data_IF_145256239780
#
_entry.id   IF_145256239780
#
_cell.length_a   1.000
_cell.length_b   1.000
_cell.length_c   1.000
_cell.angle_alpha   90.00
_cell.angle_beta   90.00
_cell.angle_gamma   90.00
#
_symmetry.space_group_name_H-M   'P 1'
#
loop_
_entity.id
_entity.type
_entity.pdbx_description
1 polymer ?
#
# COMPACT_ATOMS: atom_id res chain seq x y z
N UNK A 1 4.13 19.26 -2.09
CA UNK A 1 3.51 18.06 -2.40
C UNK A 1 2.99 17.71 -3.35
N UNK A 2 2.98 16.46 -3.74
CA UNK A 2 1.86 15.95 -5.29
C UNK A 2 0.73 16.14 -4.89
N UNK A 3 -0.18 16.43 -5.37
CA UNK A 3 -1.82 16.75 -5.16
C UNK A 3 -2.17 14.65 -5.03
N UNK A 4 -2.28 14.51 -3.75
CA UNK A 4 -2.65 12.98 -3.63
C UNK A 4 -3.66 12.62 -4.38
N UNK A 5 -3.95 11.55 -5.22
CA UNK A 5 -4.21 11.12 -6.72
C UNK A 5 -5.28 10.36 -5.74
N UNK A 6 -6.54 10.81 -6.21
CA UNK A 6 -7.68 11.11 -5.54
C UNK A 6 -8.82 9.69 -5.48
N UNK A 7 -8.33 8.75 -6.43
CA UNK A 7 -8.33 7.41 -6.21
C UNK A 7 -6.77 6.46 -5.82
N UNK A 8 -5.94 6.90 -5.06
CA UNK A 8 -4.96 6.38 -4.85
C UNK A 8 -5.13 6.71 -3.28
N UNK A 9 -4.98 5.61 -2.80
CA UNK A 9 -4.95 5.59 -0.71
C UNK A 9 -3.65 4.53 -0.51
N UNK A 10 -2.82 4.59 0.01
CA UNK A 10 -1.71 4.03 0.21
C UNK A 10 -1.49 4.30 1.91
N UNK A 11 -2.07 3.39 2.88
CA UNK A 11 -2.03 3.16 4.13
C UNK A 11 -0.60 2.45 4.69
N UNK A 12 0.62 2.86 4.73
CA UNK A 12 1.97 2.51 5.11
C UNK A 12 2.51 1.23 4.53
N UNK A 13 1.58 0.67 3.57
CA UNK A 13 2.63 -0.40 2.79
C UNK A 13 3.95 -0.03 2.37
N UNK A 14 3.69 0.94 1.62
CA UNK A 14 4.85 1.85 0.72
C UNK A 14 5.11 3.11 1.23
N UNK A 15 6.01 3.63 0.60
CA UNK A 15 6.34 5.14 1.03
C UNK A 15 6.02 5.51 -0.21
N UNK A 16 5.14 6.77 0.30
CA UNK A 16 4.19 7.45 -0.92
C UNK A 16 5.28 8.37 -2.06
N UNK A 17 6.28 8.94 -1.22
CA UNK A 17 7.35 9.37 -1.94
C UNK A 17 7.96 8.38 -3.17
N UNK A 18 8.19 7.00 -2.66
CA UNK A 18 8.69 5.90 -3.75
C UNK A 18 7.35 5.76 -4.97
N UNK A 19 6.31 5.68 -4.63
CA UNK A 19 5.00 5.85 -5.32
C UNK A 19 4.93 7.13 -6.61
N UNK A 20 5.69 8.29 -6.00
CA UNK A 20 5.07 9.21 -6.64
C UNK A 20 6.17 9.74 -7.51
N UNK A 21 7.66 9.00 -7.36
CA UNK A 21 8.75 9.58 -7.66
C UNK A 21 9.77 8.45 -8.16
N UNK A 22 10.09 7.28 -7.49
CA UNK A 22 10.74 6.39 -7.82
C UNK A 22 10.24 5.06 -8.62
N UNK A 23 8.91 4.67 -8.64
CA UNK A 23 8.50 3.56 -9.51
C UNK A 23 8.21 3.80 -10.48
N UNK A 24 7.77 4.91 -10.87
CA UNK A 24 7.75 5.77 -12.40
C UNK A 24 9.37 5.79 -13.12
N UNK A 25 10.48 5.70 -12.55
CA UNK A 25 11.64 4.86 -12.97
C UNK A 25 11.87 3.50 -13.67
N UNK A 26 10.99 2.51 -12.76
CA UNK A 26 11.31 1.25 -13.24
C UNK A 26 10.60 1.02 -14.81
N UNK A 27 11.38 0.07 -14.73
CA UNK A 27 10.81 -0.67 -16.11
C UNK A 27 9.69 -1.05 -16.62
N UNK A 28 9.24 -1.29 -15.68
CA UNK A 28 7.46 -1.71 -15.95
C UNK A 28 6.73 -0.38 -15.93
N UNK A 29 6.89 0.66 -15.64
CA UNK A 29 6.27 1.66 -15.74
C UNK A 29 6.26 2.35 -17.34
N UNK A 30 7.33 1.81 -18.06
CA UNK A 30 7.36 2.30 -18.83
C UNK A 30 7.30 1.08 -20.07
N UNK A 31 7.04 -0.18 -19.69
CA UNK A 31 6.12 -0.97 -20.48
C UNK A 31 5.13 -1.00 -21.44
N UNK A 32 4.83 -1.33 -22.65
CA UNK A 32 3.62 -1.78 -22.97
C UNK A 32 2.17 -0.49 -23.24
N UNK A 33 2.60 0.38 -23.56
CA UNK A 33 1.74 1.81 -23.37
C UNK A 33 -0.17 0.84 -24.29
N UNK A 34 0.25 -0.62 -25.42
CA UNK A 34 -0.83 -0.52 -26.00
C UNK A 34 -1.69 -1.27 -25.33
N UNK A 35 -1.37 -2.68 -24.67
CA UNK A 35 -1.41 -3.46 -23.86
C UNK A 35 -2.73 -2.62 -22.40
N UNK A 36 -1.58 -1.86 -21.88
CA UNK A 36 -2.16 -0.71 -20.81
C UNK A 36 -3.35 -0.27 -20.92
N UNK A 37 -3.55 0.35 -22.96
CA UNK A 37 -4.81 1.09 -22.66
C UNK A 37 -5.93 -0.17 -23.64
N UNK A 38 -5.32 -0.88 -23.94
CA UNK A 38 -6.37 -2.22 -24.03
C UNK A 38 -6.92 -2.64 -22.62
N UNK A 39 -6.70 -2.65 -21.65
CA UNK A 39 -6.81 -3.45 -20.38
C UNK A 39 -7.62 -2.15 -19.65
N UNK A 40 -7.23 -0.63 -20.06
CA UNK A 40 -8.04 0.06 -19.29
C UNK A 40 -9.41 0.59 -20.19
N UNK A 41 -9.59 -0.06 -21.85
CA UNK A 41 -11.10 0.10 -21.96
C UNK A 41 -11.85 -0.72 -21.93
N UNK A 42 -10.96 -2.22 -21.55
CA UNK A 42 -11.97 -3.29 -21.31
C UNK A 42 -12.20 -3.39 -19.85
N UNK A 43 -11.83 -3.03 -19.00
CA UNK A 43 -12.39 -2.64 -17.60
C UNK A 43 -13.41 -1.69 -17.73
N UNK A 44 -12.85 -0.33 -18.19
CA UNK A 44 -13.98 1.18 -18.13
C UNK A 44 -15.27 0.36 -18.79
N UNK A 45 -15.37 -0.81 -19.66
CA UNK A 45 -16.28 -0.84 -20.35
C UNK A 45 -17.50 -2.05 -19.22
N UNK A 46 -16.73 -2.51 -18.19
CA UNK A 46 -17.58 -3.46 -17.36
C UNK A 46 -18.27 -2.76 -16.75
N UNK A 47 -17.67 -1.37 -16.21
CA UNK A 47 -18.08 -0.66 -15.23
C UNK A 47 -19.68 0.51 -16.12
N UNK A 48 -19.04 0.59 -17.33
CA UNK A 48 -20.52 1.51 -18.10
C UNK A 48 -21.88 1.11 -18.14
N UNK A 49 -21.71 -0.38 -18.10
CA UNK A 49 -23.53 -1.03 -18.56
C UNK A 49 -24.01 -1.27 -17.29
N UNK A 50 -23.37 -1.43 -16.13
CA UNK A 50 -23.55 -2.23 -14.92
C UNK A 50 -23.38 -2.10 -13.73
N UNK A 51 -22.75 -0.59 -13.37
CA UNK A 51 -23.01 -0.16 -12.16
C UNK A 51 -24.42 -0.02 -11.09
N UNK A 52 -25.34 0.27 -11.65
CA UNK A 52 -26.76 0.24 -11.33
C UNK A 52 -26.95 -1.28 -10.85
N UNK A 53 -26.20 -2.31 -11.48
CA UNK A 53 -26.82 -3.66 -10.99
C UNK A 53 -25.70 -3.91 -9.92
N UNK A 54 -24.26 -3.61 -9.89
CA UNK A 54 -23.58 -4.32 -8.78
C UNK A 54 -23.72 -3.68 -7.41
N UNK A 55 -24.81 -2.52 -7.59
CA UNK A 55 -24.82 -1.72 -6.21
C UNK A 55 -25.95 -2.43 -5.42
N UNK A 56 -26.31 -3.50 -5.94
CA UNK A 56 -27.77 -3.96 -5.33
C UNK A 56 -27.68 -5.64 -6.21
N UNK A 57 -26.57 -5.94 -6.42
CA UNK A 57 -26.27 -7.43 -6.96
C UNK A 57 -26.31 -8.48 -5.38
N UNK A 58 -25.95 -9.84 -5.37
CA UNK A 58 -25.48 -10.29 -4.29
C UNK A 58 -24.02 -10.25 -4.62
N UNK A 59 -23.26 -11.12 -3.61
CA UNK A 59 -21.62 -11.21 -4.01
C UNK A 59 -20.98 -11.64 -4.82
N UNK A 60 -21.81 -12.99 -4.72
CA UNK A 60 -21.70 -14.29 -5.87
C UNK A 60 -22.17 -13.58 -7.81
N UNK A 61 -23.01 -12.84 -7.66
CA UNK A 61 -23.10 -11.96 -8.99
C UNK A 61 -22.06 -11.32 -9.44
N UNK A 62 -22.03 -10.39 -7.92
CA UNK A 62 -21.00 -9.18 -8.24
C UNK A 62 -19.17 -10.04 -8.90
N UNK A 63 -19.12 -11.32 -8.37
CA UNK A 63 -17.82 -11.89 -8.46
C UNK A 63 -17.98 -12.26 -10.02
N UNK A 64 -18.83 -12.86 -10.13
CA UNK A 64 -19.31 -13.64 -11.69
C UNK A 64 -18.94 -12.35 -12.60
N UNK A 65 -19.73 -10.85 -12.11
CA UNK A 65 -19.95 -10.17 -13.63
C UNK A 65 -19.11 -9.39 -13.45
N UNK A 66 -18.15 -9.05 -12.60
CA UNK A 66 -17.31 -7.81 -12.05
C UNK A 66 -15.91 -8.49 -11.89
N UNK A 67 -15.76 -9.05 -11.09
CA UNK A 67 -14.13 -9.20 -10.14
C UNK A 67 -13.52 -10.28 -10.66
N UNK A 68 -14.10 -11.31 -11.27
CA UNK A 68 -13.72 -12.31 -11.82
C UNK A 68 -13.81 -11.87 -13.48
N UNK A 69 -14.05 -10.99 -13.93
CA UNK A 69 -13.90 -10.68 -15.26
C UNK A 69 -12.25 -9.59 -15.30
N UNK A 70 -12.36 -8.65 -14.26
CA UNK A 70 -11.05 -8.10 -14.29
C UNK A 70 -10.15 -8.78 -13.79
N UNK A 71 -9.72 -9.88 -12.94
CA UNK A 71 -9.00 -11.12 -12.98
C UNK A 71 -8.56 -11.44 -14.25
N UNK A 72 -9.68 -12.22 -14.89
CA UNK A 72 -8.67 -12.42 -16.53
C UNK A 72 -8.19 -11.70 -17.17
N UNK A 73 -8.70 -10.29 -17.34
CA UNK A 73 -8.39 -9.41 -17.76
C UNK A 73 -7.16 -8.75 -17.38
N UNK A 74 -6.61 -8.73 -16.21
CA UNK A 74 -5.22 -8.83 -15.67
C UNK A 74 -4.46 -9.84 -15.42
N UNK A 75 -4.71 -10.73 -16.90
CA UNK A 75 -4.21 -12.63 -17.01
C UNK A 75 -3.92 -13.28 -15.88
N UNK A 76 -4.50 -13.40 -14.56
CA UNK A 76 -5.00 -14.11 -13.42
C UNK A 76 -5.16 -15.37 -13.43
N UNK A 77 -4.19 -16.29 -13.34
CA UNK A 77 -4.92 -17.61 -13.06
C UNK A 77 -4.98 -17.99 -11.80
N UNK A 78 -6.44 -18.86 -11.62
CA UNK A 78 -6.91 -18.40 -9.72
C UNK A 78 -7.82 -19.83 -9.74
N UNK A 79 -7.55 -20.39 -8.81
CA UNK A 79 -8.84 -21.33 -8.47
C UNK A 79 -9.76 -20.61 -7.61
N UNK A 80 -10.64 -21.21 -7.27
CA UNK A 80 -11.54 -20.56 -6.31
C UNK A 80 -12.22 -21.31 -4.90
N UNK A 81 -12.26 -20.66 -4.17
CA UNK A 81 -12.73 -21.01 -2.38
C UNK A 81 -12.37 -22.50 -2.50
N UNK A 82 -11.14 -22.71 -2.60
CA UNK A 82 -10.75 -23.97 -2.34
C UNK A 82 -10.06 -23.90 -0.43
N UNK A 83 -10.39 -24.97 0.00
CA UNK A 83 -10.04 -25.45 1.66
C UNK A 83 -8.95 -25.21 2.30
N UNK A 84 -8.73 -24.55 3.62
CA UNK A 84 -7.04 -24.71 3.85
C UNK A 84 -7.59 -25.87 4.66
N UNK A 85 -7.11 -26.69 5.54
CA UNK A 85 -6.52 -28.24 6.14
C UNK A 85 -8.06 -27.88 8.06
N UNK A 86 -7.47 -27.09 7.94
CA UNK A 86 -8.32 -26.15 9.43
C UNK A 86 -9.57 -25.59 9.46
N UNK A 87 -10.72 -26.00 8.30
CA UNK A 87 -12.26 -25.96 8.02
C UNK A 87 -12.67 -24.36 8.35
N UNK A 88 -12.03 -23.46 9.21
CA UNK A 88 -12.69 -22.65 9.17
C UNK A 88 -12.30 -21.37 8.50
N UNK A 89 -11.38 -21.31 7.79
CA UNK A 89 -10.93 -19.58 6.48
C UNK A 89 -10.65 -20.86 5.42
N UNK A 90 -11.03 -19.83 4.17
CA UNK A 90 -10.88 -20.01 3.17
C UNK A 90 -10.83 -18.20 1.92
N UNK A 91 -9.63 -18.21 1.65
CA UNK A 91 -9.56 -17.17 0.50
C UNK A 91 -10.74 -17.49 -0.51
N UNK A 92 -11.25 -16.57 -1.01
CA UNK A 92 -12.28 -16.90 -1.98
C UNK A 92 -11.63 -16.92 -3.14
N UNK A 93 -10.17 -16.77 -3.50
CA UNK A 93 -9.02 -16.98 -4.45
C UNK A 93 -7.99 -17.17 -4.15
N UNK A 94 -7.25 -18.30 -5.09
CA UNK A 94 -5.98 -18.46 -4.48
C UNK A 94 -4.92 -18.23 -6.10
N UNK A 95 -4.03 -17.48 -6.26
CA UNK A 95 -3.48 -17.04 -7.70
C UNK A 95 -2.51 -17.76 -7.65
N UNK A 96 -2.42 -18.46 -9.04
CA UNK A 96 -0.74 -19.07 -9.42
C UNK A 96 -0.29 -18.39 -10.99
N UNK A 97 1.11 -19.03 -11.03
CA UNK A 97 1.72 -18.14 -12.03
C UNK A 97 1.54 -19.16 -13.61
N UNK A 98 1.05 -19.39 -13.50
CA UNK A 98 0.48 -20.60 -14.78
C UNK A 98 -0.67 -21.62 -14.70
N UNK A 99 -1.04 -22.12 -15.53
CA UNK A 99 -2.39 -22.80 -15.73
C UNK A 99 -1.60 -24.33 -15.24
N UNK A 100 -0.64 -24.30 -15.32
CA UNK A 100 0.18 -25.78 -15.23
C UNK A 100 0.49 -26.00 -13.70
N UNK A 101 0.87 -25.06 -13.18
CA UNK A 101 0.80 -24.93 -11.52
C UNK A 101 -0.52 -25.33 -10.79
N UNK A 102 -1.23 -24.16 -11.48
CA UNK A 102 -2.98 -24.44 -10.94
C UNK A 102 -3.44 -25.72 -11.02
N UNK A 103 -2.97 -26.66 -12.17
CA UNK A 103 -3.79 -28.06 -12.55
C UNK A 103 -2.75 -29.11 -11.37
N UNK A 104 -1.52 -28.30 -10.66
CA UNK A 104 -1.17 -29.24 -10.18
C UNK A 104 -1.23 -29.32 -9.01
N UNK A 105 -1.64 -27.93 -8.47
CA UNK A 105 -2.63 -27.68 -7.10
C UNK A 105 -3.52 -28.41 -6.92
N UNK A 106 -4.58 -28.62 -8.23
CA UNK A 106 -5.91 -29.23 -7.73
C UNK A 106 -5.34 -30.65 -7.15
N UNK A 107 -4.20 -31.43 -7.65
CA UNK A 107 -4.06 -32.73 -7.40
C UNK A 107 -4.08 -32.84 -5.52
N UNK A 108 -3.75 -31.68 -5.35
CA UNK A 108 -3.51 -31.32 -3.62
C UNK A 108 -4.62 -30.70 -2.93
N UNK A 109 -5.63 -30.47 -3.70
CA UNK A 109 -6.30 -29.73 -3.14
C UNK A 109 -7.57 -29.65 -1.77
N UNK A 110 -7.15 -30.98 -1.07
CA UNK A 110 -7.64 -31.60 -0.05
C UNK A 110 -6.38 -31.11 1.28
N UNK A 111 -5.51 -30.61 1.18
CA UNK A 111 -4.48 -30.43 1.92
C UNK A 111 -4.08 -28.81 1.34
N UNK A 112 -3.25 -28.33 3.01
CA UNK A 112 -2.70 -26.83 2.71
C UNK A 112 -1.50 -26.90 1.71
N UNK A 113 -1.11 -27.81 0.95
CA UNK A 113 -0.32 -28.32 -0.29
C UNK A 113 -0.62 -27.22 -1.79
N UNK A 114 -2.16 -27.36 -1.41
CA UNK A 114 -2.65 -26.64 -2.41
C UNK A 114 -1.68 -25.36 -2.66
N UNK A 115 -1.90 -24.46 -1.54
CA UNK A 115 -1.54 -23.24 -1.71
C UNK A 115 0.28 -23.33 -1.96
N UNK A 116 0.96 -24.13 -2.17
CA UNK A 116 2.66 -24.16 -1.98
C UNK A 116 3.07 -23.21 -3.52
N UNK A 117 2.33 -23.28 -4.46
CA UNK A 117 2.52 -22.62 -5.42
C UNK A 117 1.97 -21.40 -6.19
N UNK A 118 0.92 -21.24 -5.02
CA UNK A 118 0.23 -19.92 -5.19
C UNK A 118 1.32 -18.80 -4.80
N UNK A 119 1.44 -17.50 -5.88
CA UNK A 119 1.54 -16.30 -5.58
C UNK A 119 1.17 -15.18 -5.18
N UNK A 120 -0.29 -15.43 -5.03
CA UNK A 120 -0.79 -14.45 -4.11
C UNK A 120 -2.45 -15.05 -3.41
N UNK A 121 -3.44 -14.95 -2.62
CA UNK A 121 -4.57 -14.87 -2.28
C UNK A 121 -5.44 -14.11 -2.50
N UNK A 122 -6.72 -14.08 -2.38
CA UNK A 122 -7.89 -12.83 -2.85
C UNK A 122 -8.68 -13.29 -2.03
N UNK A 123 -9.59 -12.20 -1.69
CA UNK A 123 -10.83 -12.33 -0.73
C UNK A 123 -12.07 -11.11 -1.68
N UNK A 124 -12.88 -11.41 -1.87
CA UNK A 124 -14.36 -10.52 -2.67
C UNK A 124 -14.94 -10.43 -1.60
N UNK A 125 -16.05 -9.18 -1.87
CA UNK A 125 -16.85 -8.44 -0.90
C UNK A 125 -18.20 -8.27 -1.71
N UNK A 126 -19.21 -7.92 -1.25
CA UNK A 126 -20.08 -7.40 -1.71
C UNK A 126 -19.98 -6.11 -2.01
N UNK A 127 -20.76 -5.16 -3.16
CA UNK A 127 -20.26 -3.33 -3.37
C UNK A 127 -20.12 -2.90 -2.41
N UNK A 128 -21.52 -2.92 -1.67
CA UNK A 128 -21.86 -1.82 -1.02
C UNK A 128 -21.21 -2.21 1.06
N UNK A 129 -19.91 -3.01 1.23
CA UNK A 129 -19.45 -3.91 2.35
C UNK A 129 -18.56 -3.02 2.38
N UNK A 130 -17.88 -2.20 3.48
CA UNK A 130 -17.02 -1.73 3.79
C UNK A 130 -15.64 -2.56 4.43
N UNK A 131 -14.51 -2.40 3.40
CA UNK A 131 -13.70 -3.41 3.51
C UNK A 131 -12.74 -2.98 4.72
N UNK A 132 -13.17 -1.85 5.86
CA UNK A 132 -12.62 -1.65 7.20
C UNK A 132 -13.76 -1.66 8.32
N UNK A 133 -14.58 -1.98 8.13
CA UNK A 133 -15.61 -2.06 8.90
C UNK A 133 -15.94 -3.82 9.89
N UNK A 134 -16.25 -3.98 10.71
CA UNK A 134 -16.99 -4.88 11.10
C UNK A 134 -18.71 -4.87 10.82
N UNK A 135 -18.39 -6.46 10.12
CA UNK A 135 -20.37 -6.42 9.63
C UNK A 135 -21.04 -7.16 10.71
N UNK A 136 -21.87 -6.53 10.78
CA UNK A 136 -22.81 -7.26 12.01
C UNK A 136 -23.62 -8.26 11.09
N UNK A 137 -23.40 -9.58 10.98
CA UNK A 137 -24.14 -10.57 10.84
C UNK A 137 -25.05 -10.24 11.79
N UNK A 138 -26.94 -10.37 11.40
CA UNK A 138 -27.72 -11.15 11.97
C UNK A 138 -27.77 -12.67 11.94
N UNK A 139 -27.92 -12.54 13.48
CA UNK A 139 -27.89 -14.37 13.51
C UNK A 139 -26.30 -14.48 14.46
N UNK A 140 -25.86 -13.98 15.37
CA UNK A 140 -24.79 -14.18 16.40
C UNK A 140 -23.66 -15.21 15.98
N UNK A 141 -22.41 -15.09 15.32
CA UNK A 141 -21.24 -15.18 15.38
C UNK A 141 -20.55 -14.57 14.30
N UNK A 142 -19.79 -13.84 14.63
CA UNK A 142 -18.83 -13.18 14.25
C UNK A 142 -18.54 -12.30 13.43
N UNK A 143 -18.92 -11.29 14.12
CA UNK A 143 -18.52 -10.16 13.48
C UNK A 143 -16.62 -9.84 12.66
N UNK A 144 -16.50 -10.53 11.38
CA UNK A 144 -14.97 -9.93 10.70
C UNK A 144 -14.95 -8.99 9.68
N UNK A 145 -13.95 -8.04 10.35
CA UNK A 145 -13.56 -7.02 9.49
C UNK A 145 -12.51 -8.19 7.67
N UNK A 146 -13.23 -7.11 7.57
CA UNK A 146 -12.81 -8.01 5.89
C UNK A 146 -11.03 -8.20 5.87
N UNK A 147 -10.50 -6.72 6.38
CA UNK A 147 -8.75 -6.35 6.35
C UNK A 147 -8.53 -7.55 7.61
N UNK A 148 -9.14 -8.20 8.62
CA UNK A 148 -8.83 -9.01 9.84
C UNK A 148 -8.39 -10.32 9.07
N UNK A 149 -9.72 -10.79 8.31
CA UNK A 149 -9.74 -12.24 7.23
C UNK A 149 -8.42 -12.29 6.55
N UNK A 150 -8.00 -10.99 5.77
CA UNK A 150 -7.08 -11.62 5.14
C UNK A 150 -5.82 -11.51 5.24
N UNK A 151 -5.47 -11.37 7.01
CA UNK A 151 -4.24 -11.03 7.95
C UNK A 151 -4.18 -12.78 8.44
N UNK A 152 -5.36 -13.78 8.82
CA UNK A 152 -5.54 -15.15 8.78
C UNK A 152 -5.55 -15.93 7.96
N UNK A 153 -5.78 -15.22 6.79
CA UNK A 153 -5.42 -16.18 5.37
C UNK A 153 -3.93 -15.77 5.42
N UNK A 154 -3.33 -14.94 5.26
CA UNK A 154 -1.55 -14.65 4.67
C UNK A 154 -0.81 -15.48 5.67
N UNK A 155 -1.36 -15.72 7.54
CA UNK A 155 -0.92 -16.37 8.05
C UNK A 155 -0.84 -17.60 8.17
N UNK A 156 -1.79 -17.88 7.52
CA UNK A 156 -1.75 -19.84 7.35
C UNK A 156 -1.42 -20.12 6.06
N UNK A 157 -1.32 -19.57 5.32
CA UNK A 157 -0.46 -19.96 3.48
C UNK A 157 0.30 -19.44 3.23
N UNK A 158 0.74 -20.18 2.57
CA UNK A 158 2.65 -19.95 2.21
C UNK A 158 2.57 -18.43 1.00
N UNK A 159 1.79 -18.23 0.50
CA UNK A 159 1.54 -16.51 0.11
C UNK A 159 1.81 -15.31 1.01
N UNK A 160 2.51 -14.19 0.28
CA UNK A 160 3.24 -13.34 1.27
C UNK A 160 2.13 -11.80 0.51
N UNK A 161 1.39 -11.78 -0.33
CA UNK A 161 0.75 -10.86 -1.01
C UNK A 161 -1.07 -11.69 -1.35
N UNK A 162 -2.03 -10.22 -0.66
CA UNK A 162 -3.18 -10.58 -0.97
C UNK A 162 -3.83 -9.54 -1.82
N UNK A 163 -5.22 -9.81 -2.07
CA UNK A 163 -6.18 -9.25 -2.86
C UNK A 163 -7.33 -8.90 -2.11
N UNK A 164 -7.86 -7.66 -1.38
CA UNK A 164 -9.26 -7.76 -0.81
C UNK A 164 -9.58 -6.46 -1.95
N UNK A 165 -11.21 -7.39 -2.40
CA UNK A 165 -11.76 -6.23 -3.02
C UNK A 165 -13.19 -6.44 -2.92
N UNK A 166 -14.10 -5.32 -3.08
CA UNK A 166 -15.54 -5.56 -3.39
C UNK A 166 -16.35 -4.86 -4.95
N UNK A 167 -15.47 -5.07 -5.85
CA UNK A 167 -15.58 -4.54 -6.84
C UNK A 167 -15.18 -3.11 -7.45
N UNK A 168 -15.24 -1.90 -6.75
CA UNK A 168 -15.60 -0.91 -6.61
C UNK A 168 -13.86 -1.01 -5.77
N UNK A 169 -13.44 -1.02 -4.59
CA UNK A 169 -12.21 -0.62 -4.54
C UNK A 169 -11.34 -2.26 -4.26
N UNK A 170 -10.40 -1.77 -4.38
CA UNK A 170 -9.37 -2.91 -4.28
C UNK A 170 -8.12 -2.73 -4.02
N UNK A 171 -7.31 -3.42 -3.00
CA UNK A 171 -6.84 -3.38 -1.97
C UNK A 171 -5.37 -4.11 -2.17
N UNK A 172 -4.12 -4.08 -2.02
CA UNK A 172 -2.88 -4.80 -1.73
C UNK A 172 -3.14 -4.95 -0.23
N UNK A 173 -2.12 -6.16 0.16
CA UNK A 173 -1.58 -6.57 1.72
C UNK A 173 -0.93 -7.42 1.44
N UNK A 174 0.10 -7.30 2.30
CA UNK A 174 1.74 -8.05 2.71
C UNK A 174 1.40 -8.61 4.21
N UNK A 175 2.21 -9.81 4.26
CA UNK A 175 1.96 -10.46 5.11
C UNK A 175 2.77 -10.23 6.36
N UNK A 176 3.83 -9.60 6.10
CA UNK A 176 4.50 -9.07 6.96
C UNK A 176 4.06 -7.68 7.86
N UNK A 177 3.42 -6.84 7.02
CA UNK A 177 2.51 -5.86 7.77
C UNK A 177 0.65 -6.12 8.11
N UNK A 178 0.11 -7.08 7.60
CA UNK A 178 -1.49 -7.56 7.41
C UNK A 178 -2.09 -7.54 8.90
N UNK A 179 -0.82 -7.54 9.85
CA UNK A 179 -1.30 -7.83 11.43
C UNK A 179 -1.79 -6.20 11.68
N UNK A 180 -1.39 -5.44 11.04
CA UNK A 180 -1.72 -3.97 11.20
C UNK A 180 -2.89 -3.84 10.23
N UNK A 181 -4.10 -3.59 10.32
CA UNK A 181 -5.58 -4.00 9.62
C UNK A 181 -5.35 -2.31 8.89
N UNK A 182 -4.60 -1.47 9.27
CA UNK A 182 -4.37 -0.12 8.26
C UNK A 182 -3.51 -0.29 7.14
N UNK A 183 -2.51 -1.35 7.28
CA UNK A 183 -1.88 -1.53 6.56
C UNK A 183 -2.10 -2.04 5.16
N UNK A 184 -2.02 -0.93 4.06
CA UNK A 184 -2.67 -1.62 2.65
C UNK A 184 -2.18 -0.64 1.80
N UNK A 185 -2.58 -0.98 0.47
CA UNK A 185 -2.30 0.07 -0.89
C UNK A 185 -3.65 -0.31 -1.51
N UNK A 186 -4.16 0.74 -1.19
CA UNK A 186 -5.87 0.89 -1.93
C UNK A 186 -6.15 1.59 -3.47
N UNK A 187 -6.32 1.04 -4.44
CA UNK A 187 -7.48 1.93 -5.53
C UNK A 187 -8.49 1.48 -5.88
N UNK A 188 -9.39 3.14 -5.61
CA UNK A 188 -10.81 3.40 -6.19
C UNK A 188 -10.39 2.60 -7.83
N UNK A 189 -11.21 1.67 -8.26
CA UNK A 189 -11.12 2.03 -9.14
C UNK A 189 -12.34 2.14 -10.47
N UNK A 190 -13.37 2.34 -9.93
CA UNK A 190 -14.76 3.13 -10.07
C UNK A 190 -14.39 4.53 -10.36
N UNK A 191 -13.66 5.32 -9.53
CA UNK A 191 -13.34 6.87 -9.39
C UNK A 191 -12.44 6.73 -10.35
N UNK A 192 -11.42 5.89 -10.56
CA UNK A 192 -9.98 6.16 -11.82
C UNK A 192 -10.60 5.57 -13.10
N UNK A 193 -11.39 4.56 -13.17
CA UNK A 193 -12.01 4.24 -14.60
C UNK A 193 -12.94 5.24 -15.21
N UNK A 194 -13.80 5.98 -14.27
CA UNK A 194 -14.82 6.74 -14.81
C UNK A 194 -13.66 8.60 -15.08
N UNK A 195 -13.05 8.61 -13.97
CA UNK A 195 -12.56 10.30 -14.24
C UNK A 195 -10.64 10.15 -14.63
N UNK A 196 -10.09 9.39 -14.13
CA UNK A 196 -8.71 8.93 -14.24
C UNK A 196 -8.13 8.95 -15.55
N UNK A 197 -6.64 9.19 -15.99
CA UNK A 197 -6.19 9.15 -17.02
C UNK A 197 -5.26 7.27 -17.18
N UNK A 198 -5.09 6.96 -18.69
CA UNK A 198 -4.25 6.24 -18.71
C UNK A 198 -2.87 6.10 -17.94
N UNK A 199 -2.25 7.36 -17.75
CA UNK A 199 -1.11 7.45 -16.41
C UNK A 199 -1.37 6.86 -15.45
N UNK A 200 -2.62 7.08 -14.97
CA UNK A 200 -3.00 7.26 -13.26
C UNK A 200 -3.32 5.51 -13.48
N UNK A 201 -3.98 5.21 -14.59
CA UNK A 201 -4.20 3.80 -14.45
C UNK A 201 -3.12 2.80 -14.28
N UNK A 202 -2.09 3.26 -14.30
CA UNK A 202 -0.45 2.58 -14.56
C UNK A 202 -0.37 2.06 -12.62
N UNK A 203 -1.50 3.04 -12.03
CA UNK A 203 -1.27 2.57 -10.59
C UNK A 203 -1.72 1.38 -10.02
N UNK A 204 -3.15 1.17 -10.78
CA UNK A 204 -3.87 -0.15 -11.06
C UNK A 204 -3.19 -1.40 -11.46
N UNK A 205 -3.18 -1.13 -12.62
CA UNK A 205 -2.45 -2.21 -13.59
C UNK A 205 -1.29 -3.10 -13.16
N UNK A 206 -0.01 -2.30 -13.03
CA UNK A 206 1.13 -2.65 -13.01
C UNK A 206 1.22 -3.29 -11.46
N UNK A 207 0.43 -2.77 -9.99
CA UNK A 207 0.08 -3.36 -8.84
C UNK A 207 -0.60 -4.65 -8.77
N UNK A 208 -1.96 -4.94 -9.96
CA UNK A 208 -2.78 -6.01 -9.05
C UNK A 208 -2.68 -6.68 -10.63
N UNK A 209 -1.98 -6.87 -11.68
CA UNK A 209 -2.01 -7.90 -12.89
C UNK A 209 -0.90 -8.95 -12.57
N UNK A 210 -0.68 -10.14 -13.32
CA UNK A 210 -0.28 -11.20 -12.95
C UNK A 210 1.62 -11.01 -12.20
N UNK A 211 1.57 -10.39 -13.29
CA UNK A 211 3.45 -10.17 -13.39
C UNK A 211 3.51 -9.52 -12.20
N UNK A 212 2.74 -8.80 -11.54
CA UNK A 212 2.79 -7.99 -10.39
C UNK A 212 3.32 -9.20 -9.49
N UNK A 213 2.83 -10.34 -9.37
CA UNK A 213 3.22 -11.45 -8.09
C UNK A 213 4.13 -12.07 -8.62
N UNK A 214 4.38 -12.21 -9.98
CA UNK A 214 5.86 -13.05 -10.53
C UNK A 214 6.70 -13.04 -10.10
N UNK A 215 7.94 -14.01 -9.67
CA UNK A 215 9.73 -13.45 -9.36
C UNK A 215 10.19 -13.46 -11.23
N UNK A 216 10.78 -11.94 -10.68
CA UNK A 216 11.48 -11.94 -12.13
C UNK A 216 13.07 -12.84 -12.09
N UNK A 217 13.77 -12.29 -12.64
CA UNK A 217 15.24 -13.07 -13.11
C UNK A 217 15.81 -13.32 -11.58
N UNK A 218 15.75 -12.01 -10.75
CA UNK A 218 16.32 -12.02 -9.65
C UNK A 218 15.36 -12.52 -7.98
N UNK A 219 14.32 -13.19 -8.68
CA UNK A 219 14.08 -13.88 -7.66
C UNK A 219 12.08 -13.33 -6.80
N UNK A 220 12.90 -12.13 -7.39
CA UNK A 220 11.54 -10.52 -6.56
C UNK A 220 10.67 -10.73 -7.55
N UNK A 221 9.82 -10.47 -6.98
CA UNK A 221 8.23 -9.95 -7.94
C UNK A 221 8.78 -8.14 -8.23
N UNK A 222 7.69 -7.69 -9.10
CA UNK A 222 7.70 -6.34 -8.94
C UNK A 222 7.21 -5.50 -7.67
N UNK A 223 6.51 -6.39 -7.05
CA UNK A 223 5.28 -5.66 -5.84
C UNK A 223 6.33 -6.11 -4.30
N UNK A 224 7.21 -6.83 -4.72
CA UNK A 224 8.77 -7.08 -3.31
C UNK A 224 9.77 -5.93 -3.87
N UNK A 225 10.27 -5.80 -5.15
CA UNK A 225 10.86 -4.76 -5.35
C UNK A 225 10.19 -3.25 -4.85
N UNK A 226 9.13 -3.36 -5.14
CA UNK A 226 8.67 -1.23 -4.49
C UNK A 226 8.71 -1.55 -2.89
N UNK A 227 8.46 -2.64 -2.60
CA UNK A 227 7.92 -2.71 -0.73
C UNK A 227 9.47 -2.55 -0.28
N UNK A 228 10.40 -2.97 -0.57
CA UNK A 228 12.05 -2.96 -0.33
C UNK A 228 12.24 -1.66 -0.57
N UNK A 229 12.40 -1.24 -1.79
CA UNK A 229 12.91 0.22 -2.23
C UNK A 229 12.13 1.13 -1.50
N UNK A 230 10.73 0.85 -0.98
CA UNK A 230 10.01 1.74 -0.23
C UNK A 230 10.62 2.10 1.41
N UNK A 231 11.08 0.33 1.84
CA UNK A 231 11.80 0.15 3.22
C UNK A 231 12.97 0.85 2.77
N UNK A 232 13.73 0.68 2.21
CA UNK A 232 15.29 1.29 1.64
C UNK A 232 15.33 3.03 1.88
N UNK A 233 14.20 3.67 1.02
CA UNK A 233 14.39 4.78 0.61
C UNK A 233 13.70 5.30 2.17
N UNK A 234 13.04 4.72 2.98
CA UNK A 234 12.16 5.22 3.97
C UNK A 234 13.49 5.95 5.16
N UNK A 235 14.20 4.53 5.35
CA UNK A 235 15.24 4.35 6.14
C UNK A 235 16.67 5.47 5.67
N UNK A 236 16.87 5.21 4.22
CA UNK A 236 17.57 6.51 4.12
C UNK A 236 17.51 7.67 4.44
N UNK A 237 16.26 8.03 4.10
CA UNK A 237 15.74 9.29 4.40
C UNK A 237 15.45 9.91 6.10
N UNK A 238 15.77 8.90 7.11
CA UNK A 238 15.48 8.63 8.32
C UNK A 238 17.11 9.22 8.28
N UNK A 239 18.24 8.23 8.41
CA UNK A 239 19.19 8.45 8.27
C UNK A 239 20.35 9.64 8.00
N UNK A 240 19.58 10.23 6.51
CA UNK A 240 19.68 11.66 5.94
C UNK A 240 19.34 12.81 7.17
N UNK A 241 18.22 12.73 7.33
CA UNK A 241 17.26 13.52 8.45
C UNK A 241 18.38 13.53 9.75
N UNK A 242 18.80 13.01 9.97
CA UNK A 242 19.42 12.39 11.34
C UNK A 242 21.14 13.14 11.17
N UNK A 243 21.84 13.02 10.07
CA UNK A 243 22.86 13.73 9.48
C UNK A 243 22.92 15.13 9.61
N UNK A 244 21.46 15.38 9.04
CA UNK A 244 21.18 16.75 8.99
C UNK A 244 20.92 17.47 9.80
N UNK A 245 20.01 16.88 10.91
CA UNK A 245 19.73 17.41 12.53
C UNK A 245 21.28 17.67 13.40
N UNK A 246 21.82 16.40 12.84
CA UNK A 246 23.02 16.63 14.00
C UNK A 246 23.89 17.85 13.13
N UNK A 247 23.88 18.36 11.85
CA UNK A 247 24.59 19.40 11.29
C UNK A 247 24.20 20.74 11.88
N UNK A 248 22.94 20.90 12.00
CA UNK A 248 21.91 22.15 12.39
C UNK A 248 22.45 21.97 13.83
N UNK A 249 22.24 21.48 14.56
CA UNK A 249 22.47 21.49 16.12
C UNK A 249 23.88 22.15 15.85
N UNK A 250 25.59 21.67 15.38
CA UNK A 250 26.42 21.95 15.61
C UNK A 250 26.41 23.36 14.84
N UNK A 251 25.80 23.73 14.17
CA UNK A 251 25.71 25.16 13.64
C UNK A 251 24.95 26.23 14.35
N UNK A 252 24.13 25.69 15.08
CA UNK A 252 23.43 26.31 16.11
C UNK A 252 24.18 26.67 17.53
N UNK A 253 24.64 25.54 17.82
CA UNK A 253 25.44 25.82 18.84
C UNK A 253 26.86 26.67 18.52
N UNK A 254 27.84 26.31 17.60
CA UNK A 254 28.72 27.68 17.28
C UNK A 254 28.29 29.19 17.52
N UNK A 255 26.92 29.42 16.65
CA UNK A 255 26.79 30.43 16.69
C UNK A 255 26.13 31.01 17.94
N UNK A 256 25.32 29.93 19.08
CA UNK A 256 25.19 30.87 20.50
C UNK A 256 26.69 30.51 21.07
N UNK A 257 27.49 29.68 20.84
CA UNK A 257 29.34 30.17 21.46
C UNK A 257 30.07 31.53 20.97
N UNK A 258 29.65 32.01 19.53
CA UNK A 258 29.98 32.73 19.00
C UNK A 258 29.24 34.28 19.86
N UNK A 259 28.26 34.03 19.69
CA UNK A 259 27.10 35.19 20.28
C UNK A 259 27.47 35.70 21.88
N UNK A 260 28.41 35.09 22.19
CA UNK A 260 28.85 34.95 23.97
C UNK A 260 30.33 35.05 23.61
N UNK A 261 30.85 36.74 23.72
CA UNK A 261 32.32 36.73 23.32
C UNK A 261 32.65 36.69 25.11
N UNK A 262 32.89 35.44 25.52
CA UNK A 262 32.99 35.05 26.96
C UNK A 262 34.21 34.42 27.19
N UNK A 263 35.28 34.71 28.12
CA UNK A 263 36.29 34.09 28.32
C UNK A 263 35.72 32.94 29.53
N UNK A 264 35.81 31.74 29.07
CA UNK A 264 35.12 30.78 30.01
C UNK A 264 35.82 30.38 30.90
N UNK A 265 35.36 29.72 32.26
CA UNK A 265 36.02 29.33 33.52
C UNK A 265 36.09 27.92 32.89
N UNK A 266 36.91 26.60 32.42
CA UNK A 266 36.21 25.38 32.40
C UNK A 266 35.95 24.95 32.95
N UNK A 267 34.98 24.97 33.94
CA UNK A 267 33.95 24.26 35.23
C UNK A 267 32.93 24.72 34.47
N UNK A 268 32.84 25.76 34.17
CA UNK A 268 31.64 26.23 33.72
C UNK A 268 31.24 26.43 33.11
N UNK A 269 31.98 25.90 31.75
CA UNK A 269 31.89 25.26 30.31
C UNK A 269 31.39 24.25 29.92
N UNK A 270 31.36 23.28 31.19
CA UNK A 270 30.12 22.20 31.11
C UNK A 270 28.75 22.64 30.84
N UNK A 271 28.54 22.96 32.11
CA UNK A 271 27.13 23.30 32.17
C UNK A 271 26.32 23.83 31.12
N UNK A 272 27.64 24.99 30.69
CA UNK A 272 27.34 26.06 29.12
C UNK A 272 26.73 25.01 28.66
N UNK A 273 27.71 24.11 27.68
CA UNK A 273 27.71 23.55 26.43
C UNK A 273 26.68 22.70 26.37
N UNK A 274 26.04 21.89 27.83
CA UNK A 274 24.63 21.40 27.72
C UNK A 274 23.05 22.48 27.71
N UNK A 275 23.66 23.71 28.38
CA UNK A 275 22.35 24.29 28.07
C UNK A 275 22.18 25.13 26.71
N UNK A 276 23.08 25.35 26.17
CA UNK A 276 23.63 25.40 24.70
C UNK A 276 23.17 24.17 23.91
N UNK A 277 22.80 22.95 24.02
CA UNK A 277 22.88 21.77 23.30
C UNK A 277 20.97 22.02 23.66
N UNK A 278 20.71 21.93 24.91
CA UNK A 278 19.33 22.46 25.37
C UNK A 278 18.35 23.05 24.12
N UNK A 279 18.71 24.24 24.33
CA UNK A 279 18.47 25.23 24.06
C UNK A 279 18.30 25.14 22.11
N UNK A 280 19.49 24.61 21.64
CA UNK A 280 19.40 24.73 20.11
C UNK A 280 18.53 23.45 19.92
N UNK A 281 18.13 22.21 20.36
CA UNK A 281 17.57 21.19 20.36
C UNK A 281 15.64 22.01 20.47
N UNK A 282 15.89 22.60 21.60
CA UNK A 282 13.94 23.05 21.39
C UNK A 282 14.15 23.90 20.05
N UNK A 283 15.14 25.42 19.65
CA UNK A 283 14.76 25.86 18.53
C UNK A 283 14.40 24.39 17.41
N UNK A 284 15.04 24.01 17.04
CA UNK A 284 15.44 22.87 15.92
C UNK A 284 13.48 22.21 16.07
N UNK A 285 13.62 21.42 17.03
CA UNK A 285 12.10 21.15 17.54
C UNK A 285 10.81 21.66 16.93
N UNK A 286 11.38 23.12 17.03
CA UNK A 286 9.79 24.39 16.71
C UNK A 286 10.41 24.85 15.34
N UNK A 287 11.49 24.83 14.86
CA UNK A 287 11.42 24.92 13.71
C UNK A 287 10.93 23.35 12.38
N UNK A 288 11.36 22.37 13.16
CA UNK A 288 10.73 21.52 12.37
C UNK A 288 9.39 21.31 12.49
N UNK A 289 8.29 21.84 13.58
CA UNK A 289 6.85 21.85 14.03
C UNK A 289 6.14 22.96 13.17
N UNK A 290 6.70 23.98 12.85
CA UNK A 290 6.56 24.91 11.86
C UNK A 290 6.60 24.33 10.76
N UNK A 291 7.33 23.76 10.31
CA UNK A 291 7.92 23.35 8.64
C UNK A 291 6.56 22.58 8.52
N UNK A 292 6.73 21.04 9.28
CA UNK A 292 5.42 20.31 9.44
C UNK A 292 3.91 20.39 9.31
N UNK A 293 3.89 21.62 9.72
CA UNK A 293 2.48 22.34 9.96
C UNK A 293 2.53 23.20 8.61
N UNK A 294 3.62 23.81 8.10
CA UNK A 294 3.09 24.72 6.69
C UNK A 294 2.68 23.47 5.82
N UNK A 295 3.63 22.29 5.82
CA UNK A 295 3.95 21.05 4.85
C UNK A 295 2.24 20.39 4.82
N UNK A 296 1.81 20.43 5.82
CA UNK A 296 0.08 20.01 6.17
C UNK A 296 -0.71 20.90 5.75
N UNK A 297 -0.45 22.01 5.72
CA UNK A 297 -1.61 23.10 5.17
C UNK A 297 -1.90 23.70 6.52
N UNK A 298 -1.26 23.35 7.37
CA UNK A 298 -1.97 23.38 9.17
C UNK A 298 -1.90 24.85 9.49
N UNK A 299 -1.04 25.99 8.52
CA UNK A 299 -0.86 27.08 8.76
C UNK A 299 -1.38 27.92 7.76
N UNK A 300 -1.95 28.81 7.85
CA UNK A 300 -2.49 29.77 6.68
C UNK A 300 -1.40 31.14 6.38
N UNK A 301 -0.44 30.41 5.69
CA UNK A 301 1.29 31.02 5.27
C UNK A 301 0.37 31.99 4.56
N UNK A 302 -0.96 32.03 3.72
CA UNK A 302 -1.36 33.24 2.71
C UNK A 302 -2.00 34.18 3.79
N UNK A 303 -1.79 34.42 4.84
CA UNK A 303 -2.71 35.49 5.91
C UNK A 303 -1.66 36.37 6.20
N UNK A 304 -1.74 37.49 5.40
CA UNK A 304 -0.48 38.86 6.01
C UNK A 304 -0.19 39.09 6.90
N UNK A 305 -1.13 38.35 8.27
CA UNK A 305 -0.61 38.72 9.75
C UNK A 305 -0.12 37.08 10.15
N UNK A 306 0.28 36.49 9.34
CA UNK A 306 0.95 35.27 9.79
C UNK A 306 2.72 35.46 10.07
#
# INVERSE_FOLDING_TARGET
>A
MSPSLAFRNNHNLFSNYYLDERVKQNDEWREDEEELGETFREIKKLFQKKIKIFQNCSEAMLEDSLIRPIFRILDHHFGIQESVYRGAYRPDYSFFPDLDSLAEAYDHRESDDFYLKAVAIGDAKAWNVSLDKTQKRVGGFNIQNPSYQIDIYLRNTPPEWAILTNGSRWRLYHQETSYRLDSYYEIDLLNLVEKGSREEFKYFYLFFRRNAFLPGRDGRSFLDRVKEGSVAYTQKVGDDLQENVYRAMKVLAEGFLQSRSLGLDPTESAQLVEEIRENALRLLYRLLFIFYAESRDLLDVENEHY
#
